data_IF_139619584848
#
_entry.id   IF_139619584848
#
_cell.length_a   1.000
_cell.length_b   1.000
_cell.length_c   1.000
_cell.angle_alpha   90.00
_cell.angle_beta   90.00
_cell.angle_gamma   90.00
#
_symmetry.space_group_name_H-M   'P 1'
#
loop_
_entity.id
_entity.type
_entity.pdbx_description
1 polymer ?
#
# COMPACT_ATOMS: atom_id res chain seq x y z
N UNK A 1 -25.58 33.77 -29.51
CA UNK A 1 -24.82 32.81 -29.86
C UNK A 1 -25.05 32.63 -31.23
N UNK A 2 -24.24 32.00 -32.12
CA UNK A 2 -24.65 31.67 -33.42
C UNK A 2 -25.68 30.62 -33.39
N UNK A 3 -26.34 30.40 -34.44
CA UNK A 3 -27.72 29.07 -34.32
C UNK A 3 -26.82 27.35 -34.49
N UNK A 4 -26.80 26.74 -33.98
CA UNK A 4 -26.29 25.39 -34.46
C UNK A 4 -26.91 25.01 -35.88
N UNK A 5 -25.42 24.59 -36.38
CA UNK A 5 -25.62 24.77 -37.93
C UNK A 5 -25.23 25.39 -38.52
N UNK A 6 -24.79 26.57 -38.30
CA UNK A 6 -23.70 27.52 -39.03
C UNK A 6 -22.64 27.12 -39.69
N UNK A 7 -22.41 27.44 -40.57
CA UNK A 7 -21.59 27.09 -41.45
C UNK A 7 -20.59 28.67 -42.07
N UNK A 8 -18.90 28.80 -41.81
CA UNK A 8 -18.01 29.73 -41.59
C UNK A 8 -17.03 29.19 -42.54
N UNK A 9 -16.23 30.40 -43.12
CA UNK A 9 -14.81 29.90 -43.62
C UNK A 9 -14.12 30.74 -42.86
N UNK A 10 -12.78 29.35 -42.31
CA UNK A 10 -11.68 29.88 -41.69
C UNK A 10 -12.13 31.89 -41.24
N UNK A 11 -11.22 32.71 -42.61
CA UNK A 11 -11.24 34.06 -42.64
C UNK A 11 -12.58 34.40 -41.68
N UNK A 12 -13.37 33.92 -41.47
CA UNK A 12 -14.90 34.74 -41.46
C UNK A 12 -14.77 34.93 -40.02
N UNK A 13 -13.24 34.02 -38.78
CA UNK A 13 -13.61 33.44 -37.56
C UNK A 13 -12.20 33.66 -37.48
N UNK A 14 -11.61 34.95 -37.81
CA UNK A 14 -9.69 35.21 -37.92
C UNK A 14 -9.33 34.01 -37.91
N UNK A 15 -9.67 33.12 -38.19
CA UNK A 15 -8.53 31.80 -38.46
C UNK A 15 -8.32 31.73 -39.80
N UNK A 16 -6.66 31.17 -39.99
CA UNK A 16 -6.15 31.02 -41.02
C UNK A 16 -6.35 29.53 -41.72
N UNK A 17 -6.55 29.41 -42.90
CA UNK A 17 -6.75 28.63 -44.04
C UNK A 17 -7.94 28.30 -44.63
N UNK A 18 -8.51 27.49 -45.44
CA UNK A 18 -9.42 27.21 -46.20
C UNK A 18 -10.51 26.61 -46.29
N UNK A 19 -10.28 25.94 -44.72
CA UNK A 19 -11.08 24.91 -44.27
C UNK A 19 -12.40 26.03 -43.96
N UNK A 20 -13.57 24.80 -44.03
CA UNK A 20 -14.94 25.11 -43.29
C UNK A 20 -14.80 25.04 -42.02
N UNK A 21 -16.00 25.61 -41.09
CA UNK A 21 -15.98 25.22 -39.71
C UNK A 21 -17.83 25.28 -39.63
N UNK A 22 -18.09 24.78 -38.66
CA UNK A 22 -19.41 24.66 -38.33
C UNK A 22 -19.69 24.68 -36.44
N UNK A 23 -20.40 25.65 -36.80
CA UNK A 23 -21.01 25.57 -35.14
C UNK A 23 -22.23 24.35 -34.65
N UNK A 24 -21.22 23.33 -33.74
CA UNK A 24 -21.73 22.19 -32.82
C UNK A 24 -21.72 22.15 -31.67
N UNK A 25 -23.35 21.38 -31.28
CA UNK A 25 -23.07 21.32 -29.86
C UNK A 25 -22.62 19.99 -29.53
N UNK A 26 -21.31 20.25 -28.44
CA UNK A 26 -21.05 18.43 -28.27
C UNK A 26 -22.51 17.56 -27.54
N UNK A 27 -22.06 16.10 -28.39
CA UNK A 27 -23.40 15.20 -27.98
C UNK A 27 -23.56 15.32 -26.39
N UNK A 28 -22.39 15.11 -25.72
CA UNK A 28 -22.16 14.69 -24.42
C UNK A 28 -22.43 15.68 -23.67
N UNK A 29 -21.40 17.12 -23.64
CA UNK A 29 -22.21 18.28 -22.53
C UNK A 29 -23.35 19.44 -22.84
N UNK A 30 -23.36 19.27 -24.54
CA UNK A 30 -24.44 20.43 -24.56
C UNK A 30 -23.27 21.98 -24.97
N UNK A 31 -21.97 21.79 -24.83
CA UNK A 31 -21.28 23.40 -25.10
C UNK A 31 -21.01 23.28 -26.65
N UNK A 32 -21.65 24.22 -27.02
CA UNK A 32 -21.62 24.66 -28.55
C UNK A 32 -19.85 25.50 -28.83
N UNK A 33 -19.32 24.90 -30.02
CA UNK A 33 -18.02 25.39 -30.57
C UNK A 33 -18.40 25.16 -32.33
N UNK A 34 -17.08 26.33 -32.52
CA UNK A 34 -16.47 25.94 -33.43
C UNK A 34 -15.93 24.12 -33.99
N UNK A 35 -16.40 23.42 -35.14
CA UNK A 35 -15.28 22.56 -35.47
C UNK A 35 -15.45 22.47 -36.93
N UNK A 36 -14.29 21.51 -37.09
CA UNK A 36 -13.70 21.68 -38.87
C UNK A 36 -14.91 20.79 -39.44
N UNK A 37 -15.45 21.13 -40.64
CA UNK A 37 -16.55 20.47 -41.42
C UNK A 37 -16.02 19.72 -42.30
N UNK A 38 -16.04 18.47 -41.95
CA UNK A 38 -15.28 17.46 -43.04
C UNK A 38 -16.59 16.46 -43.64
N UNK A 39 -16.42 16.90 -45.18
CA UNK A 39 -17.80 15.51 -45.76
C UNK A 39 -19.80 16.04 -45.63
N UNK A 40 -19.36 17.45 -44.98
CA UNK A 40 -20.35 17.89 -44.43
C UNK A 40 -20.96 17.62 -42.85
N UNK A 41 -20.30 17.07 -42.37
CA UNK A 41 -20.26 16.73 -40.78
C UNK A 41 -19.11 17.09 -40.17
N UNK A 42 -19.70 17.48 -38.98
CA UNK A 42 -18.29 18.00 -37.69
C UNK A 42 -17.23 16.82 -37.47
N UNK A 43 -16.11 17.75 -38.13
CA UNK A 43 -14.57 16.31 -37.75
C UNK A 43 -14.54 15.39 -36.54
N UNK A 44 -15.07 16.59 -35.01
CA UNK A 44 -15.70 15.84 -34.10
C UNK A 44 -16.92 16.38 -33.55
N UNK A 45 -17.75 15.21 -33.69
CA UNK A 45 -19.17 15.50 -33.01
C UNK A 45 -19.25 15.95 -31.54
N UNK A 46 -17.89 15.30 -30.57
CA UNK A 46 -17.89 15.76 -28.83
C UNK A 46 -16.78 16.62 -29.12
N UNK A 47 -16.66 17.50 -27.74
CA UNK A 47 -15.81 18.34 -27.88
C UNK A 47 -14.60 17.37 -26.88
N UNK A 48 -13.05 18.30 -26.91
CA UNK A 48 -11.97 18.00 -26.76
C UNK A 48 -12.16 17.08 -25.09
N UNK A 49 -12.72 18.34 -23.97
CA UNK A 49 -13.14 17.47 -22.61
C UNK A 49 -14.31 16.14 -22.40
N UNK A 50 -15.31 15.82 -23.33
CA UNK A 50 -15.83 14.98 -23.54
C UNK A 50 -14.69 13.47 -23.75
N UNK A 51 -14.72 13.91 -25.39
CA UNK A 51 -13.65 12.99 -25.56
C UNK A 51 -12.67 12.87 -25.46
N UNK A 52 -11.78 13.39 -24.17
CA UNK A 52 -10.82 12.45 -23.01
C UNK A 52 -11.55 11.95 -22.02
N UNK A 53 -12.44 11.82 -21.82
CA UNK A 53 -13.14 11.21 -20.44
C UNK A 53 -13.59 9.76 -21.09
N UNK A 54 -13.06 8.86 -19.99
CA UNK A 54 -13.76 7.96 -20.12
C UNK A 54 -13.60 6.92 -21.20
N UNK A 55 -14.82 6.46 -21.85
CA UNK A 55 -14.75 5.59 -22.60
C UNK A 55 -14.48 6.19 -24.08
N UNK A 56 -14.38 7.42 -24.04
CA UNK A 56 -14.47 7.90 -25.12
C UNK A 56 -13.03 8.28 -25.77
N UNK A 57 -12.01 8.33 -24.93
CA UNK A 57 -10.63 8.41 -24.81
C UNK A 57 -10.44 6.86 -25.76
N UNK A 58 -9.26 7.17 -26.67
CA UNK A 58 -8.85 6.33 -27.00
C UNK A 58 -7.70 5.92 -26.76
N UNK A 59 -7.25 6.31 -25.43
CA UNK A 59 -5.93 5.68 -24.94
C UNK A 59 -6.77 5.04 -23.37
N UNK A 60 -7.99 5.07 -23.38
CA UNK A 60 -9.15 4.57 -22.64
C UNK A 60 -8.99 2.32 -22.70
N UNK A 61 -8.87 1.85 -21.61
CA UNK A 61 -8.09 0.46 -21.60
C UNK A 61 -8.77 -0.30 -20.84
N UNK A 62 -10.53 0.03 -20.66
CA UNK A 62 -11.19 -0.49 -19.60
C UNK A 62 -11.56 0.30 -18.48
N UNK A 63 -11.00 1.17 -17.86
CA UNK A 63 -11.08 1.69 -16.77
C UNK A 63 -10.10 0.85 -15.37
N UNK A 64 -10.23 1.03 -14.70
CA UNK A 64 -9.75 0.14 -13.45
C UNK A 64 -10.40 -1.03 -13.28
N UNK A 65 -9.69 -2.41 -12.92
CA UNK A 65 -10.03 -3.44 -13.06
C UNK A 65 -10.48 -3.67 -11.63
N UNK A 66 -11.02 -4.44 -10.70
CA UNK A 66 -11.51 -5.39 -9.60
C UNK A 66 -10.66 -6.45 -9.16
N UNK A 67 -9.75 -6.23 -8.11
CA UNK A 67 -8.62 -7.41 -8.08
C UNK A 67 -8.92 -8.03 -6.13
N UNK A 68 -8.46 -9.00 -5.79
CA UNK A 68 -8.22 -9.58 -4.53
C UNK A 68 -7.37 -9.75 -4.44
N UNK A 69 -6.64 -9.28 -3.11
CA UNK A 69 -5.11 -9.05 -2.91
C UNK A 69 -4.74 -11.12 -2.40
N UNK A 70 -3.74 -11.36 -2.70
CA UNK A 70 -3.67 -12.17 -2.21
C UNK A 70 -2.99 -12.53 -1.31
N UNK A 71 -2.85 -11.26 -0.13
CA UNK A 71 -1.85 -11.37 1.15
C UNK A 71 -3.02 -11.23 2.25
N UNK A 72 -3.79 -9.77 1.95
CA UNK A 72 -4.92 -9.61 2.55
C UNK A 72 -6.37 -10.00 2.72
N UNK A 73 -6.69 -10.26 1.70
CA UNK A 73 -7.69 -10.46 1.03
C UNK A 73 -9.34 -9.45 0.49
N UNK A 74 -8.22 -7.67 0.80
CA UNK A 74 -9.05 -7.27 0.51
C UNK A 74 -9.51 -7.28 -0.76
N UNK A 75 -10.32 -6.07 -1.76
CA UNK A 75 -9.92 -5.92 -3.16
C UNK A 75 -10.23 -4.94 -3.19
N UNK A 76 -9.39 -4.71 -4.09
CA UNK A 76 -9.26 -3.33 -4.55
C UNK A 76 -9.05 -2.76 -6.43
N UNK A 77 -8.79 -1.97 -6.81
CA UNK A 77 -8.93 -1.07 -8.30
C UNK A 77 -7.30 -1.13 -9.00
N UNK A 78 -7.18 -1.83 -9.73
CA UNK A 78 -6.02 -1.50 -10.70
C UNK A 78 -6.19 -1.23 -12.19
N UNK A 79 -5.35 -0.20 -12.56
CA UNK A 79 -4.86 0.00 -13.41
C UNK A 79 -4.70 -1.29 -14.82
N UNK A 80 -5.70 -1.50 -15.87
CA UNK A 80 -5.43 -2.77 -16.74
C UNK A 80 -3.37 -2.56 -17.41
N UNK A 81 -3.14 -1.66 -17.27
CA UNK A 81 -1.80 -1.64 -17.77
C UNK A 81 -0.65 -2.38 -16.61
N UNK A 82 -0.76 -1.83 -15.02
CA UNK A 82 0.34 -2.67 -14.49
C UNK A 82 -0.53 -4.26 -14.32
N UNK A 83 -1.28 -5.01 -15.00
CA UNK A 83 -1.98 -6.10 -15.27
C UNK A 83 -0.56 -6.97 -16.18
N UNK A 84 -0.30 -5.76 -17.25
CA UNK A 84 0.02 -6.03 -18.52
C UNK A 84 1.78 -7.23 -18.00
N UNK A 85 2.72 -6.28 -16.97
CA UNK A 85 3.64 -6.37 -16.10
C UNK A 85 3.48 -7.45 -15.17
N UNK A 86 2.64 -8.06 -14.76
CA UNK A 86 2.23 -8.63 -13.57
C UNK A 86 2.92 -8.19 -12.89
N UNK A 87 2.20 -6.58 -12.68
CA UNK A 87 1.84 -6.04 -11.45
C UNK A 87 0.35 -5.44 -10.94
N UNK A 88 0.03 -5.05 -9.93
CA UNK A 88 -0.59 -4.71 -9.09
C UNK A 88 -1.36 -6.20 -8.74
N UNK A 89 -0.82 -7.16 -8.59
CA UNK A 89 -1.14 -8.68 -7.75
C UNK A 89 -1.37 -8.08 -6.39
N UNK A 90 -0.96 -6.89 -5.68
CA UNK A 90 -1.41 -6.67 -4.39
C UNK A 90 -1.66 -5.23 -4.06
N UNK A 91 -2.92 -5.23 -3.03
CA UNK A 91 -3.30 -3.74 -3.17
C UNK A 91 -2.43 -2.52 -2.36
N UNK A 92 -1.50 -3.11 -2.49
CA UNK A 92 -0.58 -2.17 -1.30
C UNK A 92 1.19 -2.68 -1.50
N UNK A 93 1.74 -1.75 -1.06
CA UNK A 93 3.39 -1.99 -1.65
C UNK A 93 3.80 -2.77 -0.32
N UNK A 94 2.93 -2.81 1.05
CA UNK A 94 3.48 -3.40 2.43
C UNK A 94 2.94 -4.84 1.61
N UNK A 95 1.51 -5.26 1.21
CA UNK A 95 1.74 -6.78 1.03
C UNK A 95 2.16 -7.38 -0.12
N UNK A 96 2.97 -6.31 -1.12
CA UNK A 96 3.55 -7.08 -1.99
C UNK A 96 4.92 -6.90 -0.98
N UNK A 97 5.85 -6.72 -0.36
CA UNK A 97 6.75 -6.87 0.34
C UNK A 97 6.88 -7.75 1.54
N UNK A 98 5.51 -8.16 2.45
CA UNK A 98 4.96 -9.17 2.95
C UNK A 98 5.05 -10.49 2.03
N UNK A 99 4.42 -10.59 1.00
CA UNK A 99 4.36 -11.89 0.28
C UNK A 99 5.87 -12.10 -0.18
N UNK A 100 6.90 -11.41 -0.67
CA UNK A 100 8.09 -11.26 -0.72
C UNK A 100 8.97 -11.77 0.20
N UNK A 101 8.90 -11.54 1.12
CA UNK A 101 9.44 -12.18 2.74
C UNK A 101 8.86 -13.34 2.76
N UNK A 102 7.66 -13.48 3.03
CA UNK A 102 6.84 -15.33 3.13
C UNK A 102 8.21 -16.18 1.70
N UNK A 103 8.32 -15.72 0.67
CA UNK A 103 9.05 -16.57 -0.25
C UNK A 103 10.07 -16.37 -0.21
N UNK A 104 10.93 -16.16 1.27
CA UNK A 104 12.32 -15.69 1.34
C UNK A 104 13.15 -14.92 0.15
N UNK A 105 12.94 -13.82 -0.17
CA UNK A 105 13.73 -13.00 -1.45
C UNK A 105 14.19 -12.13 -0.16
N UNK A 106 13.83 -12.37 1.05
CA UNK A 106 15.04 -11.29 1.94
C UNK A 106 15.09 -12.31 2.92
N UNK A 107 16.12 -12.92 2.86
CA UNK A 107 16.99 -13.86 4.01
C UNK A 107 17.59 -12.82 4.77
N UNK A 108 17.15 -12.09 6.08
CA UNK A 108 17.59 -11.59 6.95
C UNK A 108 18.42 -12.28 8.33
N UNK A 109 19.58 -12.35 7.85
CA UNK A 109 20.18 -13.01 9.38
C UNK A 109 20.27 -11.94 10.00
N UNK A 110 19.87 -12.90 11.45
CA UNK A 110 19.89 -11.37 12.47
C UNK A 110 21.23 -10.46 12.72
N UNK A 111 20.86 -9.50 12.79
CA UNK A 111 21.87 -8.16 12.74
C UNK A 111 22.30 -8.24 14.28
N UNK A 112 23.28 -7.22 14.33
CA UNK A 112 23.77 -7.23 15.68
C UNK A 112 23.64 -7.56 17.08
N UNK A 113 22.04 -6.78 16.95
CA UNK A 113 21.47 -6.39 18.42
C UNK A 113 20.30 -7.19 18.68
N UNK A 114 19.94 -8.29 17.62
CA UNK A 114 18.91 -9.28 17.08
C UNK A 114 19.92 -10.33 17.56
N UNK A 115 20.97 -10.69 17.38
CA UNK A 115 21.96 -11.51 17.45
C UNK A 115 22.71 -11.42 19.58
N UNK A 116 22.33 -10.05 19.83
CA UNK A 116 22.72 -10.04 21.26
C UNK A 116 21.56 -10.77 22.27
N UNK A 117 20.49 -10.55 22.04
CA UNK A 117 19.35 -10.75 22.57
C UNK A 117 19.16 -12.27 22.31
N UNK A 118 19.44 -12.97 20.77
CA UNK A 118 19.41 -14.58 21.08
C UNK A 118 20.32 -14.92 21.71
N UNK A 119 21.73 -14.21 22.03
CA UNK A 119 22.63 -14.62 22.84
C UNK A 119 21.94 -15.23 24.48
N UNK A 120 21.45 -13.74 24.95
CA UNK A 120 21.11 -13.47 26.15
C UNK A 120 19.50 -14.72 26.13
N UNK A 121 18.70 -14.97 25.64
CA UNK A 121 17.37 -16.03 25.39
C UNK A 121 18.36 -17.17 25.68
N UNK A 122 19.44 -17.95 24.68
CA UNK A 122 20.10 -18.99 25.17
C UNK A 122 20.87 -19.13 26.50
N UNK A 123 21.70 -18.62 26.36
CA UNK A 123 22.36 -18.05 27.82
C UNK A 123 21.80 -18.29 29.60
N UNK A 124 20.04 -17.85 29.02
CA UNK A 124 19.65 -17.70 30.32
C UNK A 124 18.53 -18.83 30.23
N UNK A 125 18.06 -20.06 29.29
CA UNK A 125 16.98 -20.67 28.77
C UNK A 125 15.46 -19.93 28.71
N UNK A 126 15.37 -18.57 27.81
CA UNK A 126 14.40 -17.99 28.12
C UNK A 126 13.59 -18.74 26.63
N UNK A 127 12.31 -18.76 27.10
CA UNK A 127 11.34 -19.02 25.91
C UNK A 127 11.21 -18.36 24.59
N UNK A 128 12.03 -18.04 23.97
CA UNK A 128 11.80 -16.89 22.91
C UNK A 128 12.89 -17.34 21.70
N UNK A 129 11.94 -17.32 20.51
CA UNK A 129 12.69 -18.07 19.57
C UNK A 129 12.89 -16.59 18.34
N UNK A 130 13.94 -16.18 17.54
CA UNK A 130 14.17 -15.50 16.42
C UNK A 130 12.99 -15.57 15.21
N UNK A 131 11.90 -14.90 15.22
CA UNK A 131 11.16 -14.80 13.80
C UNK A 131 11.46 -13.78 13.03
N UNK A 132 12.13 -12.38 12.93
CA UNK A 132 12.31 -11.76 12.34
C UNK A 132 12.73 -11.54 11.06
N UNK A 133 13.36 -12.96 10.51
CA UNK A 133 13.30 -13.35 9.27
C UNK A 133 12.10 -13.19 8.16
N UNK A 134 11.13 -12.94 9.02
CA UNK A 134 9.76 -13.66 7.88
C UNK A 134 9.06 -14.83 7.96
N UNK A 135 9.59 -15.23 9.78
CA UNK A 135 8.98 -16.92 10.11
C UNK A 135 7.69 -16.60 10.25
N UNK A 136 6.77 -15.33 10.39
CA UNK A 136 5.67 -15.53 11.28
C UNK A 136 5.22 -13.90 10.93
N UNK A 137 3.81 -14.12 10.88
CA UNK A 137 2.86 -12.66 10.62
C UNK A 137 1.70 -12.46 11.00
N UNK A 138 1.54 -11.14 11.90
CA UNK A 138 0.07 -11.04 12.27
C UNK A 138 -0.40 -9.87 11.60
N UNK A 139 -1.05 -10.14 10.38
CA UNK A 139 -1.37 -9.02 9.39
C UNK A 139 -0.42 -8.40 8.94
N UNK A 140 0.46 -7.78 8.82
CA UNK A 140 1.09 -6.97 8.00
C UNK A 140 2.35 -6.73 8.82
N UNK A 141 2.53 -7.22 10.09
CA UNK A 141 4.09 -6.87 10.72
C UNK A 141 4.23 -8.18 11.06
N UNK A 142 5.62 -8.63 11.09
CA UNK A 142 6.38 -9.56 11.87
C UNK A 142 6.99 -9.02 13.36
N UNK A 143 6.93 -9.92 14.49
CA UNK A 143 7.82 -9.83 15.62
C UNK A 143 9.38 -9.90 15.58
N UNK A 144 10.16 -9.66 16.45
CA UNK A 144 11.66 -9.94 16.12
C UNK A 144 11.83 -11.12 17.15
N UNK A 145 10.68 -11.60 17.89
CA UNK A 145 10.79 -12.95 18.62
C UNK A 145 9.62 -13.42 18.73
N UNK A 146 9.19 -14.72 19.18
CA UNK A 146 7.73 -15.25 19.51
C UNK A 146 8.28 -16.14 20.25
N UNK A 147 7.57 -15.98 21.84
CA UNK A 147 8.11 -17.31 22.98
C UNK A 147 7.04 -18.47 22.31
N UNK A 148 8.10 -19.13 22.63
CA UNK A 148 8.05 -20.84 22.68
C UNK A 148 7.19 -21.78 23.30
N UNK A 149 6.51 -20.93 24.77
CA UNK A 149 6.54 -22.43 25.77
C UNK A 149 4.51 -22.19 25.53
N UNK A 150 4.17 -21.67 24.69
CA UNK A 150 2.47 -21.52 24.15
C UNK A 150 2.05 -20.27 24.82
N UNK A 151 2.54 -19.73 25.88
CA UNK A 151 2.26 -17.92 26.07
C UNK A 151 1.87 -17.16 24.56
N UNK A 152 0.97 -16.51 24.37
CA UNK A 152 0.69 -15.25 23.27
C UNK A 152 1.85 -14.03 23.48
N UNK A 153 2.92 -14.01 23.09
CA UNK A 153 3.54 -13.16 24.16
C UNK A 153 5.55 -12.94 22.71
N UNK A 154 5.33 -11.49 22.09
CA UNK A 154 6.30 -11.19 21.66
C UNK A 154 7.15 -10.32 21.89
N UNK A 155 8.52 -9.74 21.36
CA UNK A 155 9.24 -8.79 21.85
C UNK A 155 9.59 -8.18 20.31
N UNK A 156 9.61 -7.19 20.12
CA UNK A 156 9.88 -6.05 19.32
C UNK A 156 11.44 -5.48 19.79
N UNK A 157 12.62 -5.22 18.82
CA UNK A 157 13.52 -4.30 19.25
C UNK A 157 13.31 -3.14 18.32
N UNK A 158 13.42 -1.75 18.76
CA UNK A 158 13.57 -0.60 17.90
C UNK A 158 14.85 0.34 17.75
N UNK A 159 15.51 0.11 17.12
CA UNK A 159 15.91 1.09 17.09
C UNK A 159 15.96 2.88 16.56
N UNK A 160 16.68 3.38 17.92
CA UNK A 160 16.26 4.83 18.15
C UNK A 160 16.49 5.84 17.48
N UNK A 161 17.15 5.31 16.64
CA UNK A 161 17.64 6.48 15.38
C UNK A 161 16.45 6.35 13.99
N UNK A 162 15.69 4.94 13.85
CA UNK A 162 14.95 4.76 12.53
C UNK A 162 13.42 4.88 13.32
N UNK A 163 13.05 4.53 14.57
CA UNK A 163 11.67 4.86 14.73
C UNK A 163 11.06 5.69 15.65
N UNK A 164 10.08 6.55 15.19
CA UNK A 164 9.46 7.60 15.83
C UNK A 164 9.09 7.03 17.51
N UNK A 165 8.92 7.98 18.51
CA UNK A 165 9.05 7.66 19.86
C UNK A 165 7.76 7.18 19.93
N UNK A 166 6.85 6.94 19.49
CA UNK A 166 5.33 6.26 19.28
C UNK A 166 5.25 5.14 18.86
N UNK A 167 6.78 4.44 18.09
CA UNK A 167 6.35 3.10 17.51
C UNK A 167 6.24 1.88 18.43
N UNK A 168 6.58 1.81 19.46
CA UNK A 168 6.52 1.31 20.14
C UNK A 168 5.15 1.01 20.76
N UNK A 169 4.54 1.93 21.21
CA UNK A 169 3.10 1.92 21.44
C UNK A 169 2.22 1.13 20.32
N UNK A 170 2.09 1.65 19.02
CA UNK A 170 1.61 1.07 17.93
C UNK A 170 1.57 -0.76 17.47
N UNK A 171 3.26 -0.63 17.81
CA UNK A 171 3.47 -2.13 18.33
C UNK A 171 2.94 -3.26 18.81
N UNK A 172 2.61 -2.54 20.20
CA UNK A 172 1.78 -3.08 21.29
C UNK A 172 0.20 -2.95 20.93
N UNK A 173 -0.35 -2.06 20.21
CA UNK A 173 -1.85 -2.43 19.89
C UNK A 173 -1.98 -2.88 18.95
N UNK A 174 -1.11 -3.24 18.16
CA UNK A 174 -0.82 -4.17 16.74
C UNK A 174 -1.09 -5.59 17.46
N UNK A 175 -0.16 -6.26 18.04
CA UNK A 175 -0.11 -7.44 18.67
C UNK A 175 -1.26 -7.89 19.63
N UNK A 176 -1.98 -6.52 20.19
CA UNK A 176 -2.88 -7.38 21.26
C UNK A 176 -4.34 -7.21 20.20
N UNK A 177 -4.31 -6.82 19.37
CA UNK A 177 -5.44 -7.52 18.14
C UNK A 177 -5.14 -8.60 17.98
N UNK A 178 -4.43 -9.09 18.11
CA UNK A 178 -4.20 -10.85 17.59
C UNK A 178 -3.99 -11.64 18.66
N UNK A 179 -5.12 -10.90 20.39
CA UNK A 179 -4.34 -11.23 21.62
C UNK A 179 -2.76 -11.98 21.94
N UNK A 180 -2.22 -11.18 21.40
CA UNK A 180 -0.46 -11.36 21.59
C UNK A 180 -0.28 -9.74 22.96
N UNK A 181 0.60 -9.99 23.79
CA UNK A 181 0.84 -9.45 25.03
C UNK A 181 2.58 -8.90 23.95
N UNK A 182 2.53 -7.80 23.92
CA UNK A 182 4.07 -7.50 23.15
C UNK A 182 5.04 -6.63 24.14
N UNK A 183 6.17 -6.80 24.05
CA UNK A 183 7.11 -6.33 25.07
C UNK A 183 8.18 -5.11 24.10
N UNK A 184 8.20 -3.67 23.80
CA UNK A 184 9.17 -3.17 23.00
C UNK A 184 10.56 -2.98 24.12
N UNK A 185 11.90 -2.97 23.14
CA UNK A 185 12.75 -2.91 23.77
C UNK A 185 13.80 -2.02 22.73
N UNK A 186 14.22 -0.55 23.23
CA UNK A 186 14.92 0.15 22.82
C UNK A 186 16.04 -0.08 21.96
N UNK A 187 16.66 0.09 21.43
CA UNK A 187 17.86 -0.39 20.92
C UNK A 187 19.08 0.60 21.96
N UNK A 188 18.87 1.35 22.74
CA UNK A 188 19.49 2.26 23.64
C UNK A 188 19.10 1.51 25.25
N UNK A 189 18.68 0.62 25.20
CA UNK A 189 18.20 0.00 26.64
C UNK A 189 19.54 -1.23 26.95
N UNK A 190 19.58 -1.71 25.38
CA UNK A 190 20.62 -2.72 25.47
C UNK A 190 22.02 -2.23 25.45
N UNK A 191 22.27 -0.86 26.15
CA UNK A 191 23.42 -0.72 27.19
C UNK A 191 23.58 -1.08 27.88
N UNK A 192 22.43 -1.68 28.72
CA UNK A 192 22.77 -2.26 29.98
C UNK A 192 22.00 -3.74 29.47
N UNK A 193 22.54 -4.59 29.38
CA UNK A 193 21.84 -5.64 28.89
C UNK A 193 21.13 -6.51 30.14
N UNK A 194 21.90 -6.66 31.34
CA UNK A 194 21.56 -7.26 32.60
C UNK A 194 19.78 -6.49 32.73
N UNK A 195 19.98 -5.09 33.01
CA UNK A 195 18.48 -4.59 33.10
C UNK A 195 17.63 -5.44 31.90
N UNK A 196 18.06 -4.80 30.77
CA UNK A 196 17.01 -5.77 29.93
C UNK A 196 16.76 -6.88 29.99
N UNK A 197 17.50 -7.89 30.64
CA UNK A 197 17.37 -9.42 31.02
C UNK A 197 16.17 -9.56 31.85
N UNK A 198 16.59 -8.47 32.90
CA UNK A 198 15.54 -8.47 33.84
C UNK A 198 14.12 -8.03 33.63
N UNK A 199 14.24 -7.16 32.44
CA UNK A 199 12.39 -6.50 31.80
C UNK A 199 12.15 -8.05 31.09
N UNK A 200 13.05 -8.70 30.38
CA UNK A 200 12.16 -9.70 29.54
C UNK A 200 11.65 -10.61 30.17
N UNK A 201 12.54 -11.30 31.67
CA UNK A 201 12.42 -12.61 32.66
C UNK A 201 10.97 -12.07 33.14
N UNK A 202 10.91 -10.83 33.60
CA UNK A 202 9.53 -10.08 34.01
C UNK A 202 8.29 -10.88 32.93
N UNK A 203 8.57 -10.08 32.13
CA UNK A 203 7.40 -10.13 30.97
C UNK A 203 7.39 -11.82 30.39
N UNK A 204 8.15 -12.46 30.44
CA UNK A 204 8.47 -14.10 30.64
C UNK A 204 7.10 -15.03 31.53
N UNK A 205 7.63 -14.34 32.75
CA UNK A 205 6.88 -14.83 33.87
C UNK A 205 5.10 -14.33 33.97
N UNK A 206 5.19 -13.07 33.43
CA UNK A 206 3.47 -13.18 33.22
C UNK A 206 2.69 -13.70 32.95
N UNK A 207 1.71 -14.04 33.65
CA UNK A 207 0.44 -14.74 33.31
C UNK A 207 -0.14 -14.30 31.73
N UNK A 208 -0.47 -14.51 31.12
CA UNK A 208 -1.24 -14.06 30.37
C UNK A 208 -2.83 -14.75 30.59
N UNK A 209 -3.03 -13.84 31.36
CA UNK A 209 -4.71 -13.59 32.27
C UNK A 209 -5.36 -13.65 30.91
N UNK A 210 -6.49 -15.04 30.48
CA UNK A 210 -7.38 -15.04 29.45
C UNK A 210 -8.28 -13.90 30.27
N UNK A 211 -8.85 -12.79 29.10
CA UNK A 211 -9.71 -12.02 28.98
C UNK A 211 -10.95 -12.75 28.63
N UNK A 212 -11.43 -13.64 29.51
CA UNK A 212 -12.23 -14.22 29.74
C UNK A 212 -13.02 -12.71 29.36
N UNK A 213 -13.88 -12.76 28.02
CA UNK A 213 -15.09 -11.94 27.80
C UNK A 213 -16.22 -12.14 28.71
#
# INVERSE_FOLDING_TARGET
>A
MPEIGKVKRAKELGLSGWNKWLWHACEVCGKERWTRLIKGEPEYSQCKACGHKGKLNGRWNGGKVQRICPECEETFLVKPSKLKHNRGKYCSRSCELIHLRKQGYFRQSPNKIEQTLIDLFTQHNLPFKYVGDGEVWFGNRNPDFLNTDGKKQVIEILGTYWHPLFDGADRIEHYKGYGFTCLAIWEDELVDPYKVLGKIKRFAKREVYAFTR
#
